data_IF_499233363831
#
_entry.id   IF_499233363831
#
_cell.length_a   1.000
_cell.length_b   1.000
_cell.length_c   1.000
_cell.angle_alpha   90.00
_cell.angle_beta   90.00
_cell.angle_gamma   90.00
#
_symmetry.space_group_name_H-M   'P 1'
#
loop_
_entity.id
_entity.type
_entity.pdbx_description
1 polymer ?
#
# COMPACT_ATOMS: atom_id res chain seq x y z
N UNK A 1 -16.07 -0.46 8.69
CA UNK A 1 -15.64 -1.29 8.26
C UNK A 1 -17.56 -1.51 7.83
N UNK A 2 -17.53 -1.61 6.25
CA UNK A 2 -19.16 -1.44 5.60
C UNK A 2 -19.46 -2.78 5.43
N UNK A 3 -20.35 -3.47 5.68
CA UNK A 3 -21.33 -4.47 5.21
C UNK A 3 -21.32 -4.03 3.65
N UNK A 4 -20.81 -5.37 2.73
CA UNK A 4 -21.26 -5.24 1.73
C UNK A 4 -23.06 -5.72 1.41
N UNK A 5 -23.35 -4.42 0.42
CA UNK A 5 -25.45 -4.98 -0.20
C UNK A 5 -24.93 -6.27 -1.09
N UNK A 6 -24.71 -6.80 -0.73
CA UNK A 6 -25.16 -8.37 -1.65
C UNK A 6 -25.96 -9.65 -1.47
N UNK A 7 -26.69 -10.33 -2.41
CA UNK A 7 -27.34 -11.04 -1.97
C UNK A 7 -26.83 -12.32 -1.06
N UNK A 8 -27.25 -12.81 -0.07
CA UNK A 8 -27.23 -13.46 1.27
C UNK A 8 -26.54 -14.90 0.52
N UNK A 9 -26.10 -15.35 -0.19
CA UNK A 9 -25.39 -16.54 -1.41
C UNK A 9 -24.34 -16.29 -1.24
N UNK A 10 -23.96 -14.51 -2.20
CA UNK A 10 -23.22 -14.07 -2.27
C UNK A 10 -21.83 -13.47 -1.16
N UNK A 11 -22.87 -13.21 0.25
CA UNK A 11 -22.06 -12.88 1.21
C UNK A 11 -20.65 -13.65 2.04
N UNK A 12 -21.11 -15.02 1.45
CA UNK A 12 -20.02 -16.44 2.18
C UNK A 12 -18.81 -16.06 1.10
N UNK A 13 -19.72 -16.22 0.00
CA UNK A 13 -18.24 -16.17 -1.15
C UNK A 13 -17.56 -14.98 -1.16
N UNK A 14 -18.17 -13.64 -0.89
CA UNK A 14 -17.11 -12.67 -0.54
C UNK A 14 -16.60 -12.50 0.61
N UNK A 15 -16.97 -13.00 1.43
CA UNK A 15 -16.35 -13.29 3.19
C UNK A 15 -15.10 -14.05 2.86
N UNK A 16 -15.20 -14.99 2.05
CA UNK A 16 -14.07 -15.97 1.59
C UNK A 16 -13.00 -15.61 0.68
N UNK A 17 -13.51 -14.50 -0.29
CA UNK A 17 -12.47 -14.13 -1.25
C UNK A 17 -11.70 -13.21 -0.40
N UNK A 18 -11.91 -12.23 0.76
CA UNK A 18 -11.37 -11.17 1.51
C UNK A 18 -10.36 -12.14 2.22
N UNK A 19 -11.36 -13.18 2.88
CA UNK A 19 -10.39 -13.64 3.64
C UNK A 19 -9.03 -14.56 3.14
N UNK A 20 -9.23 -14.67 1.59
CA UNK A 20 -7.86 -15.70 0.73
C UNK A 20 -6.72 -14.31 0.40
N UNK A 21 -7.72 -13.07 -0.13
CA UNK A 21 -6.96 -11.66 -0.45
C UNK A 21 -5.69 -11.38 0.58
N UNK A 22 -6.58 -11.63 1.82
CA UNK A 22 -6.04 -10.95 3.09
C UNK A 22 -4.63 -12.08 3.50
N UNK A 23 -5.03 -13.47 2.79
CA UNK A 23 -4.01 -14.43 3.44
C UNK A 23 -2.42 -13.97 2.44
N UNK A 24 -3.23 -13.79 0.79
CA UNK A 24 -2.14 -13.78 -0.65
C UNK A 24 -1.20 -12.03 0.13
N UNK A 25 -1.55 -11.27 0.02
CA UNK A 25 -1.21 -9.99 0.86
C UNK A 25 -0.33 -10.21 1.87
N UNK A 26 -0.26 -10.71 2.83
CA UNK A 26 0.44 -11.16 3.99
C UNK A 26 1.82 -12.24 3.67
N UNK A 27 1.45 -12.92 2.46
CA UNK A 27 2.40 -13.95 2.19
C UNK A 27 3.54 -13.61 1.60
N UNK A 28 4.32 -14.07 1.58
CA UNK A 28 6.24 -13.77 1.58
C UNK A 28 6.33 -13.87 -0.13
N UNK A 29 5.43 -14.45 -0.77
CA UNK A 29 5.69 -14.20 -2.32
C UNK A 29 5.08 -12.99 -3.48
N UNK A 30 4.25 -12.33 -2.16
CA UNK A 30 3.68 -10.89 -2.57
C UNK A 30 3.90 -9.77 -1.88
N UNK A 31 4.73 -9.80 -0.87
CA UNK A 31 5.45 -9.07 0.30
C UNK A 31 6.95 -8.66 -0.30
N UNK A 32 7.12 -7.18 0.44
CA UNK A 32 8.87 -6.84 0.65
C UNK A 32 9.09 -6.57 1.48
N UNK A 33 9.78 -6.76 2.13
CA UNK A 33 10.34 -6.14 3.43
C UNK A 33 11.72 -5.50 3.43
N UNK A 34 11.85 -4.35 3.63
CA UNK A 34 12.82 -3.46 3.79
C UNK A 34 13.19 -2.46 4.80
N UNK A 35 14.54 -2.14 5.23
CA UNK A 35 14.24 -0.93 6.31
C UNK A 35 14.98 0.51 5.92
N UNK A 36 13.82 1.16 5.86
CA UNK A 36 14.93 2.38 5.83
C UNK A 36 16.04 3.00 6.71
N UNK A 37 16.91 3.27 5.43
CA UNK A 37 17.66 4.07 6.66
C UNK A 37 17.91 5.59 6.15
N UNK A 38 18.62 6.40 6.82
CA UNK A 38 18.64 7.48 6.91
C UNK A 38 19.09 8.20 5.66
N UNK A 39 18.41 9.22 5.34
CA UNK A 39 18.52 9.57 3.62
C UNK A 39 18.10 8.96 2.27
N UNK A 40 17.45 7.48 3.07
CA UNK A 40 16.46 6.65 1.82
C UNK A 40 15.04 7.11 1.38
N UNK A 41 14.82 7.56 0.39
CA UNK A 41 13.16 8.10 -0.23
C UNK A 41 12.60 6.76 -0.63
N UNK A 42 11.54 5.99 -0.04
CA UNK A 42 10.82 5.52 -0.41
C UNK A 42 9.46 5.93 -1.59
N UNK A 43 9.25 5.31 -2.70
CA UNK A 43 8.23 5.85 -3.59
C UNK A 43 7.06 4.89 -4.02
N UNK A 44 5.93 4.97 -4.12
CA UNK A 44 5.15 4.17 -4.06
C UNK A 44 3.78 4.47 -4.91
N UNK A 45 3.23 3.58 -6.08
CA UNK A 45 1.83 3.78 -5.98
C UNK A 45 1.01 3.77 -4.99
N UNK A 46 0.44 4.21 -4.32
CA UNK A 46 -0.47 3.82 -3.42
C UNK A 46 -1.98 3.53 -3.69
N UNK A 47 -2.08 3.23 -4.77
CA UNK A 47 -3.27 3.14 -5.46
C UNK A 47 -3.63 1.60 -5.89
N UNK A 48 -2.61 1.20 -6.20
CA UNK A 48 -1.84 -0.23 -6.75
C UNK A 48 -1.08 -1.39 -5.53
N UNK A 49 -0.62 -0.61 -4.25
CA UNK A 49 0.52 -1.37 -3.14
C UNK A 49 -0.61 -1.50 -1.87
N UNK A 50 -0.22 -2.17 -0.96
CA UNK A 50 -0.82 -2.22 0.31
C UNK A 50 0.45 -2.13 1.02
N UNK A 51 0.43 -1.16 2.34
CA UNK A 51 2.11 -0.83 2.70
C UNK A 51 1.44 -0.91 4.16
N UNK A 52 2.79 -0.33 4.97
CA UNK A 52 2.57 -0.87 6.32
C UNK A 52 4.07 -0.83 6.92
N UNK A 53 3.96 -1.43 8.38
CA UNK A 53 5.91 -1.35 8.81
C UNK A 53 5.21 -2.24 10.24
N UNK A 54 6.27 -2.59 11.02
CA UNK A 54 7.00 -3.57 11.90
C UNK A 54 6.79 -2.65 12.72
N UNK A 55 6.53 -3.25 14.15
CA UNK A 55 6.51 -2.53 15.40
C UNK A 55 8.05 -2.54 15.26
N UNK A 56 7.84 -0.62 15.63
CA UNK A 56 8.75 0.12 16.52
C UNK A 56 9.18 0.17 17.70
N UNK A 57 10.69 0.12 18.41
CA UNK A 57 10.65 -0.14 19.96
C UNK A 57 11.52 1.07 20.22
N UNK A 58 10.95 2.55 20.54
CA UNK A 58 11.29 4.47 20.57
C UNK A 58 12.21 3.80 22.17
N UNK A 59 12.61 2.62 22.56
CA UNK A 59 13.90 2.28 23.61
C UNK A 59 15.41 2.18 22.59
N UNK A 60 15.16 1.38 21.33
CA UNK A 60 16.20 1.09 20.56
C UNK A 60 16.64 2.36 19.88
N UNK A 61 16.17 3.22 19.52
CA UNK A 61 16.72 4.91 18.58
C UNK A 61 15.61 5.31 18.23
N UNK A 62 15.85 6.45 17.09
CA UNK A 62 15.33 7.72 16.99
C UNK A 62 14.72 6.96 15.55
N UNK A 63 12.81 7.68 15.55
CA UNK A 63 12.67 7.35 14.10
C UNK A 63 11.96 8.68 13.24
N UNK A 64 12.26 9.49 12.56
CA UNK A 64 12.14 10.28 11.96
C UNK A 64 12.14 10.27 10.68
N UNK A 65 10.47 10.06 10.28
CA UNK A 65 9.58 9.99 8.63
C UNK A 65 8.85 11.24 8.25
N UNK A 66 9.59 11.87 7.49
CA UNK A 66 8.60 12.87 6.36
C UNK A 66 8.25 12.31 4.98
N UNK A 67 6.60 12.85 5.00
CA UNK A 67 5.88 12.40 3.54
C UNK A 67 4.98 13.01 3.15
N UNK A 68 4.83 13.39 1.90
CA UNK A 68 4.11 14.00 1.60
C UNK A 68 2.97 12.88 -0.10
N UNK A 69 1.91 13.50 -0.15
CA UNK A 69 1.20 12.54 -1.36
C UNK A 69 1.48 13.39 -2.57
N UNK A 70 1.40 13.00 -3.75
CA UNK A 70 1.30 13.36 -5.06
C UNK A 70 -0.01 12.59 -5.79
N UNK A 71 -0.70 13.93 -6.13
CA UNK A 71 -2.07 13.54 -7.22
C UNK A 71 -1.74 13.02 -8.04
N UNK A 72 -2.13 11.55 -8.39
CA UNK A 72 -1.44 11.01 -9.70
C UNK A 72 -2.28 11.52 -11.04
N UNK A 73 -2.97 13.03 -10.99
CA UNK A 73 -2.94 13.75 -12.13
C UNK A 73 -1.95 14.78 -12.38
N UNK A 74 -1.07 14.79 -11.24
CA UNK A 74 0.12 16.08 -11.28
C UNK A 74 0.79 14.91 -12.10
N UNK A 75 1.09 13.60 -11.91
CA UNK A 75 2.02 12.84 -12.27
C UNK A 75 2.40 12.52 -13.93
N UNK A 76 0.67 12.03 -13.96
CA UNK A 76 0.58 11.64 -15.38
C UNK A 76 0.61 12.88 -16.45
N UNK A 77 0.09 14.16 -15.72
CA UNK A 77 0.04 15.14 -16.57
C UNK A 77 1.94 15.77 -17.04
N UNK A 78 3.09 15.69 -16.15
CA UNK A 78 3.92 15.87 -16.15
C UNK A 78 5.05 15.04 -17.06
N UNK A 79 4.21 13.96 -17.37
CA UNK A 79 4.44 12.38 -17.89
C UNK A 79 4.52 12.52 -19.39
N UNK A 80 2.92 12.77 -19.47
CA UNK A 80 2.19 13.28 -20.65
C UNK A 80 2.93 14.29 -21.60
N UNK A 81 3.54 15.49 -20.72
CA UNK A 81 4.15 16.64 -21.14
C UNK A 81 5.70 16.26 -21.50
N UNK A 82 6.05 15.32 -21.09
CA UNK A 82 7.74 14.56 -20.99
C UNK A 82 7.74 13.96 -21.93
N UNK A 83 6.56 13.17 -22.99
CA UNK A 83 6.68 12.67 -23.69
C UNK A 83 5.95 12.76 -25.49
N UNK A 84 5.75 14.28 -25.04
CA UNK A 84 4.95 14.88 -26.46
C UNK A 84 6.20 15.40 -26.90
N UNK A 85 6.69 15.38 -28.26
CA UNK A 85 8.02 15.78 -29.01
C UNK A 85 7.78 17.12 -29.29
#
# INVERSE_FOLDING_TARGET
DYVPLLEENNLDLFYKARKYMFKLCNSDDFKIKFRLSKGMIAMFDNLRLLHGRTKFDPNTGFRHLQGCYIDHDVTEGKLRRLLKP
#
